data_IF_746002686411
#
_entry.id   IF_746002686411
#
_cell.length_a   1.000
_cell.length_b   1.000
_cell.length_c   1.000
_cell.angle_alpha   90.00
_cell.angle_beta   90.00
_cell.angle_gamma   90.00
#
_symmetry.space_group_name_H-M   'P 1'
#
loop_
_entity.id
_entity.type
_entity.pdbx_description
1 polymer ?
#
# COMPACT_ATOMS: atom_id res chain seq x y z
N UNK A 1 21.10 14.16 7.95
CA UNK A 1 20.17 13.34 8.43
C UNK A 1 18.45 14.18 8.95
N UNK A 2 18.75 14.61 9.66
CA UNK A 2 17.27 15.05 9.93
C UNK A 2 16.61 15.69 8.81
N UNK A 3 17.07 16.99 7.96
CA UNK A 3 16.81 17.62 6.94
C UNK A 3 16.25 16.32 5.86
N UNK A 4 16.98 15.96 5.66
CA UNK A 4 17.09 14.67 4.49
C UNK A 4 15.62 13.58 5.00
N UNK A 5 15.62 13.08 6.11
CA UNK A 5 14.59 12.56 6.51
C UNK A 5 13.12 13.33 6.83
N UNK A 6 13.40 14.67 6.88
CA UNK A 6 11.96 15.53 6.70
C UNK A 6 11.39 15.47 4.99
N UNK A 7 12.73 15.31 3.82
CA UNK A 7 12.69 15.65 2.76
C UNK A 7 11.90 13.93 2.19
N UNK A 8 12.60 13.14 2.50
CA UNK A 8 11.73 12.58 2.48
C UNK A 8 10.15 12.10 2.67
N UNK A 9 10.17 12.15 3.74
CA UNK A 9 8.46 12.48 4.63
C UNK A 9 7.77 13.20 3.63
N UNK A 10 8.15 14.20 3.05
CA UNK A 10 7.37 15.37 2.54
C UNK A 10 7.38 14.62 1.13
N UNK A 11 8.34 13.86 0.11
CA UNK A 11 8.26 13.40 -1.13
C UNK A 11 7.21 12.02 -1.11
N UNK A 12 6.96 11.65 0.20
CA UNK A 12 5.94 10.76 0.60
C UNK A 12 4.17 11.18 -0.03
N UNK A 13 4.57 12.49 0.23
CA UNK A 13 2.88 13.27 -0.01
C UNK A 13 2.78 13.55 -0.71
N UNK A 14 3.81 13.39 -1.77
CA UNK A 14 3.70 14.28 -3.00
C UNK A 14 3.87 15.59 -3.11
N UNK A 15 3.12 16.42 -3.79
CA UNK A 15 2.91 18.23 -3.84
C UNK A 15 1.98 18.32 -2.31
N UNK A 16 1.75 17.75 -1.94
CA UNK A 16 0.72 17.98 -0.67
C UNK A 16 1.42 17.85 0.78
N UNK A 17 0.99 18.92 1.59
CA UNK A 17 1.58 18.69 2.89
C UNK A 17 1.51 17.35 3.31
N UNK A 18 2.14 17.01 4.53
CA UNK A 18 2.61 15.74 4.85
C UNK A 18 1.35 14.78 5.74
N UNK A 19 0.58 15.94 6.21
CA UNK A 19 -1.06 15.06 7.04
C UNK A 19 -1.52 14.37 5.79
N UNK A 20 -1.58 15.36 4.53
CA UNK A 20 -2.10 14.27 3.76
C UNK A 20 -2.04 13.10 3.13
N UNK A 21 -0.67 12.88 3.70
CA UNK A 21 -0.27 11.71 3.06
C UNK A 21 -1.19 10.56 4.28
N UNK A 22 -1.62 10.82 4.92
CA UNK A 22 -2.07 9.72 6.37
C UNK A 22 -3.60 10.21 6.02
N UNK A 23 -4.48 10.70 5.06
CA UNK A 23 -5.83 10.94 5.18
C UNK A 23 -6.32 9.85 4.07
N UNK A 24 -7.72 9.20 4.26
CA UNK A 24 -8.04 8.54 3.70
C UNK A 24 -7.92 7.09 4.33
N UNK A 25 -7.56 6.07 2.75
CA UNK A 25 -7.37 4.84 3.61
C UNK A 25 -6.39 4.52 4.49
N UNK A 26 -5.27 5.00 4.35
CA UNK A 26 -4.48 5.26 5.81
C UNK A 26 -4.47 5.70 6.86
N UNK A 27 -5.85 6.54 7.32
CA UNK A 27 -6.36 6.85 8.35
C UNK A 27 -6.70 5.46 9.29
N UNK A 28 -7.31 4.54 8.77
CA UNK A 28 -7.48 3.58 9.61
C UNK A 28 -6.63 2.85 10.80
N UNK A 29 -5.50 3.41 10.69
CA UNK A 29 -4.03 2.69 11.87
C UNK A 29 -4.37 3.91 13.23
N UNK A 30 -5.16 5.03 12.69
CA UNK A 30 -5.58 6.29 13.73
C UNK A 30 -6.90 5.86 14.20
N UNK A 31 -8.05 5.15 13.29
CA UNK A 31 -9.07 5.41 13.69
C UNK A 31 -9.47 4.24 14.27
N UNK A 32 -8.84 3.39 13.89
CA UNK A 32 -9.53 2.27 14.69
C UNK A 32 -9.20 2.32 16.93
N UNK A 33 -8.02 2.59 17.03
CA UNK A 33 -7.79 2.89 18.78
C UNK A 33 -8.67 4.08 18.99
N UNK A 34 -9.12 4.81 18.04
CA UNK A 34 -10.32 5.89 18.59
C UNK A 34 -11.50 5.51 18.53
N UNK A 35 -11.92 4.56 17.76
CA UNK A 35 -13.28 3.94 17.58
C UNK A 35 -13.14 2.81 19.30
N UNK A 36 -12.44 1.71 19.38
CA UNK A 36 -12.57 1.07 20.46
C UNK A 36 -12.62 2.15 21.75
N UNK A 37 -11.48 2.82 21.81
CA UNK A 37 -11.63 3.54 23.25
C UNK A 37 -13.13 4.58 23.04
N UNK A 38 -13.65 5.01 22.27
CA UNK A 38 -15.47 5.69 22.16
C UNK A 38 -16.02 4.52 22.44
N UNK A 39 -15.85 3.19 22.34
CA UNK A 39 -16.85 2.28 22.67
C UNK A 39 -16.49 1.46 23.97
N UNK A 40 -15.40 2.01 25.18
CA UNK A 40 -15.10 1.84 26.09
C UNK A 40 -15.88 3.59 27.13
N UNK A 41 -15.50 4.24 26.55
CA UNK A 41 -16.01 5.66 27.28
C UNK A 41 -16.77 6.57 26.59
N UNK A 42 -17.24 7.93 26.69
CA UNK A 42 -18.12 8.69 26.45
C UNK A 42 -16.95 9.56 25.48
N UNK A 43 -16.04 9.99 25.99
CA UNK A 43 -15.19 10.73 25.41
C UNK A 43 -13.61 10.43 25.46
N UNK A 44 -12.68 10.01 24.27
CA UNK A 44 -11.44 9.41 24.52
C UNK A 44 -10.71 10.63 24.92
N UNK A 45 -9.30 10.19 25.90
CA UNK A 45 -7.98 10.87 26.34
C UNK A 45 -7.62 11.63 24.99
N UNK A 46 -7.70 12.46 24.60
CA UNK A 46 -6.98 13.30 24.09
C UNK A 46 -5.57 13.25 23.83
N UNK A 47 -4.98 13.30 25.07
CA UNK A 47 -3.36 13.17 25.67
C UNK A 47 -2.91 11.83 24.99
N UNK A 48 -3.66 10.86 25.68
CA UNK A 48 -3.59 9.36 25.45
C UNK A 48 -3.59 9.10 23.85
N UNK A 49 -4.75 9.31 23.04
CA UNK A 49 -4.80 8.97 21.76
C UNK A 49 -3.67 9.93 20.95
N UNK A 50 -3.22 11.49 21.05
CA UNK A 50 -2.34 11.75 20.61
C UNK A 50 -0.95 11.20 20.98
N UNK A 51 -0.73 10.53 21.67
CA UNK A 51 0.88 9.59 21.65
C UNK A 51 0.47 8.48 21.16
N UNK A 52 -0.97 7.54 20.44
CA UNK A 52 -0.98 6.57 19.70
C UNK A 52 -1.00 6.69 18.50
N UNK A 53 -1.21 7.95 17.73
CA UNK A 53 -1.05 8.64 16.67
C UNK A 53 0.29 8.54 16.66
N UNK A 54 0.85 9.34 17.36
CA UNK A 54 2.67 9.63 17.24
C UNK A 54 3.06 8.12 17.02
N UNK A 55 3.12 7.53 17.89
CA UNK A 55 3.69 6.21 18.16
C UNK A 55 3.36 5.47 16.78
N UNK A 56 1.84 5.55 15.90
CA UNK A 56 1.45 4.59 14.89
C UNK A 56 2.26 5.66 13.24
N UNK A 57 2.49 7.26 13.58
CA UNK A 57 3.71 7.51 12.63
C UNK A 57 4.63 7.35 12.27
N UNK A 58 5.49 7.09 13.97
CA UNK A 58 6.77 6.53 13.66
C UNK A 58 6.88 4.96 13.45
N UNK A 59 5.56 4.09 13.18
CA UNK A 59 5.87 2.96 13.18
C UNK A 59 6.11 2.98 12.01
N UNK A 60 4.92 3.70 10.89
CA UNK A 60 4.43 3.77 9.44
C UNK A 60 6.03 3.89 9.05
N UNK A 61 6.73 5.22 9.42
CA UNK A 61 8.09 5.70 8.95
C UNK A 61 9.09 4.61 8.69
N UNK A 62 8.66 3.78 10.26
CA UNK A 62 9.87 2.83 10.15
C UNK A 62 9.48 1.37 9.44
N UNK A 63 8.23 1.47 9.30
CA UNK A 63 7.96 -0.09 7.90
C UNK A 63 8.21 0.69 6.57
N UNK A 64 7.61 1.76 5.79
CA UNK A 64 7.57 2.55 4.93
C UNK A 64 9.46 2.88 4.48
N UNK A 65 9.91 2.62 5.25
CA UNK A 65 11.78 2.97 4.93
C UNK A 65 11.94 1.51 4.13
N UNK A 66 12.00 0.91 4.97
CA UNK A 66 12.23 -0.75 4.93
C UNK A 66 11.78 -1.16 3.69
N UNK A 67 10.20 -0.93 3.48
CA UNK A 67 9.73 -1.49 2.11
C UNK A 67 10.17 -0.68 1.04
N UNK A 68 10.39 0.69 0.88
CA UNK A 68 11.07 1.25 -0.18
C UNK A 68 12.11 0.30 -0.59
N UNK A 69 13.22 0.25 0.45
CA UNK A 69 14.41 -0.79 0.30
C UNK A 69 14.39 -1.45 -0.83
N UNK A 70 12.97 -2.56 0.09
CA UNK A 70 12.72 -3.87 -0.46
C UNK A 70 12.09 -3.72 -1.99
N UNK A 71 11.44 -3.08 -1.97
CA UNK A 71 10.53 -2.96 -3.04
C UNK A 71 11.49 -2.23 -4.52
N UNK A 72 12.72 -2.22 -4.66
CA UNK A 72 13.60 -1.58 -5.55
C UNK A 72 12.73 -0.52 -5.85
N UNK A 73 12.35 0.55 -5.73
CA UNK A 73 12.06 1.68 -5.66
C UNK A 73 12.28 2.91 -6.76
N UNK A 74 13.47 2.44 -6.97
CA UNK A 74 14.64 2.93 -8.17
C UNK A 74 15.21 1.86 -8.98
N UNK A 75 15.58 2.43 -10.24
CA UNK A 75 15.87 1.59 -11.28
C UNK A 75 16.98 0.90 -11.52
N UNK A 76 17.28 -0.65 -12.35
CA UNK A 76 18.23 -1.25 -12.01
C UNK A 76 20.10 -0.87 -11.44
N UNK A 77 20.30 0.69 -11.29
CA UNK A 77 21.13 0.32 -10.33
C UNK A 77 21.24 0.94 -9.27
N UNK A 78 21.34 0.17 -7.99
CA UNK A 78 21.08 0.66 -6.95
C UNK A 78 22.30 1.11 -6.37
N UNK A 79 23.32 1.78 -7.02
CA UNK A 79 23.33 2.76 -6.03
C UNK A 79 23.07 4.42 -6.00
N UNK A 80 22.03 4.86 -6.57
CA UNK A 80 21.19 5.57 -6.10
C UNK A 80 19.94 5.56 -5.55
N UNK A 81 20.18 4.83 -4.57
CA UNK A 81 18.75 4.77 -3.88
C UNK A 81 19.08 5.90 -2.27
N UNK A 82 18.13 7.09 -2.28
CA UNK A 82 18.44 7.65 -1.26
C UNK A 82 17.84 6.94 0.15
N UNK A 83 17.12 6.21 0.47
CA UNK A 83 16.66 5.84 1.29
C UNK A 83 18.22 4.89 2.03
N UNK A 84 18.84 4.72 1.91
CA UNK A 84 19.96 3.78 2.05
C UNK A 84 20.94 4.68 3.28
N UNK A 85 20.81 5.86 2.84
CA UNK A 85 21.35 6.81 3.63
C UNK A 85 20.63 7.19 5.03
N UNK A 86 18.89 6.90 4.80
CA UNK A 86 18.70 7.34 6.08
C UNK A 86 18.33 5.69 7.09
N UNK A 87 18.80 4.51 6.56
CA UNK A 87 19.05 3.93 7.45
C UNK A 87 18.93 4.06 9.08
N UNK A 88 19.83 4.89 9.09
CA UNK A 88 19.99 5.25 10.71
C UNK A 88 18.40 5.70 11.19
N UNK A 89 18.03 6.78 10.34
CA UNK A 89 16.92 7.50 11.13
C UNK A 89 15.54 6.05 11.63
N UNK A 90 15.94 4.26 11.03
CA UNK A 90 15.13 4.13 11.94
C UNK A 90 15.42 3.26 13.41
N UNK A 91 16.18 4.01 13.49
CA UNK A 91 16.69 3.62 15.07
C UNK A 91 15.61 4.70 16.07
N UNK A 92 15.72 5.79 15.52
CA UNK A 92 14.77 7.06 15.95
C UNK A 92 13.50 6.67 15.49
N UNK A 93 12.65 6.37 14.54
CA UNK A 93 11.27 5.89 14.61
C UNK A 93 10.80 5.00 15.33
N UNK A 94 11.82 3.80 15.35
CA UNK A 94 11.46 2.14 16.23
C UNK A 94 11.86 3.08 17.71
N UNK A 95 12.58 4.21 18.04
CA UNK A 95 12.71 4.74 19.84
C UNK A 95 11.24 5.57 20.31
N UNK A 96 10.86 6.09 18.76
CA UNK A 96 9.93 6.74 18.98
C UNK A 96 8.14 5.97 18.93
N UNK A 97 7.76 5.62 18.11
CA UNK A 97 7.10 4.29 17.99
C UNK A 97 6.81 3.97 19.21
N UNK A 98 7.72 3.28 20.11
CA UNK A 98 7.69 3.07 21.79
C UNK A 98 7.24 3.93 22.65
N UNK A 99 7.85 5.37 22.48
CA UNK A 99 8.25 5.79 23.64
C UNK A 99 6.69 6.23 24.09
N UNK A 100 5.31 6.56 23.53
CA UNK A 100 3.98 6.93 24.27
C UNK A 100 4.01 5.94 25.06
N UNK A 101 4.40 4.51 24.95
CA UNK A 101 3.54 3.52 25.62
C UNK A 101 4.20 2.94 26.83
N UNK A 102 5.82 3.28 26.90
CA UNK A 102 6.17 3.79 28.29
C UNK A 102 5.97 4.45 29.44
N UNK A 103 5.07 5.45 28.62
CA UNK A 103 4.39 6.59 30.27
C UNK A 103 3.05 5.50 30.83
N UNK A 104 2.52 5.06 30.06
CA UNK A 104 1.24 4.48 30.39
C UNK A 104 1.59 2.91 30.64
N UNK A 105 2.53 2.06 30.54
CA UNK A 105 2.40 0.85 30.73
C UNK A 105 4.41 0.51 31.50
N UNK A 106 4.34 0.32 32.85
CA UNK A 106 5.27 -0.24 33.14
C UNK A 106 5.98 -1.49 32.48
N UNK A 107 7.21 -1.51 33.23
CA UNK A 107 8.57 -2.69 32.57
C UNK A 107 7.61 -4.22 32.39
N UNK A 108 6.78 -4.66 33.40
CA UNK A 108 6.62 -5.93 33.78
C UNK A 108 5.01 -5.95 33.36
N UNK A 109 4.48 -4.87 32.44
CA UNK A 109 3.25 -4.57 31.93
C UNK A 109 2.87 -6.14 31.14
N UNK A 110 1.85 -6.90 31.18
CA UNK A 110 1.41 -7.94 29.67
C UNK A 110 1.52 -7.38 28.57
N UNK A 111 1.36 -6.49 27.73
CA UNK A 111 1.15 -5.28 27.22
C UNK A 111 2.34 -5.74 26.04
N UNK A 112 3.71 -5.44 26.96
CA UNK A 112 4.98 -5.38 26.36
C UNK A 112 5.18 -6.84 25.69
N UNK A 113 4.47 -7.91 25.96
CA UNK A 113 4.41 -9.34 25.36
C UNK A 113 3.85 -9.30 24.16
N UNK A 114 2.90 -8.83 24.04
CA UNK A 114 2.09 -8.45 23.09
C UNK A 114 2.72 -7.71 21.86
N UNK A 115 2.93 -6.82 22.52
CA UNK A 115 3.46 -5.40 21.52
C UNK A 115 5.10 -6.41 21.30
N UNK A 116 5.90 -7.17 21.39
CA UNK A 116 6.81 -7.64 21.14
C UNK A 116 6.95 -8.61 19.65
N UNK A 117 6.01 -9.72 20.67
CA UNK A 117 4.89 -10.78 19.98
C UNK A 117 4.50 -10.32 18.28
N UNK A 118 3.91 -8.97 18.47
CA UNK A 118 3.01 -8.66 17.34
C UNK A 118 4.17 -8.18 16.31
N UNK A 119 5.27 -7.23 17.03
CA UNK A 119 6.12 -6.62 16.44
C UNK A 119 6.62 -7.56 15.18
N UNK A 120 7.57 -8.47 16.17
CA UNK A 120 8.17 -9.35 15.64
C UNK A 120 7.40 -10.48 14.30
N UNK A 121 6.41 -11.05 14.67
CA UNK A 121 6.09 -11.42 13.87
C UNK A 121 5.09 -10.82 12.51
N UNK A 122 4.86 -9.45 12.19
CA UNK A 122 4.76 -8.31 11.35
C UNK A 122 5.64 -8.29 10.45
N UNK A 123 7.45 -8.52 10.94
CA UNK A 123 8.51 -8.15 10.90
C UNK A 123 9.40 -9.71 9.93
N UNK A 124 8.41 -11.11 10.55
CA UNK A 124 8.59 -12.31 9.86
C UNK A 124 7.62 -11.92 8.50
N UNK A 125 6.21 -11.46 8.68
CA UNK A 125 5.40 -11.74 7.44
C UNK A 125 5.94 -11.18 6.52
N UNK A 126 6.33 -9.41 7.13
CA UNK A 126 6.76 -9.32 5.41
C UNK A 126 8.18 -9.51 4.88
N UNK A 127 8.81 -10.12 5.67
CA UNK A 127 10.15 -10.84 4.85
C UNK A 127 9.61 -12.16 3.73
N UNK A 128 9.04 -12.80 4.57
CA UNK A 128 7.87 -13.46 4.00
C UNK A 128 7.21 -13.75 2.48
N UNK A 129 6.58 -12.42 2.47
CA UNK A 129 6.05 -11.73 1.82
C UNK A 129 6.77 -11.76 0.73
N UNK A 130 8.07 -10.37 0.83
CA UNK A 130 9.05 -10.18 -0.23
C UNK A 130 9.28 -11.48 -1.34
N UNK A 131 9.19 -12.55 -0.82
CA UNK A 131 10.18 -14.14 -1.39
C UNK A 131 9.24 -14.67 -1.76
N UNK A 132 7.61 -14.65 -1.62
CA UNK A 132 6.45 -15.27 -2.21
C UNK A 132 6.30 -14.51 -4.05
N UNK A 133 6.77 -15.59 -4.54
CA UNK A 133 6.56 -15.02 -6.15
C UNK A 133 4.83 -15.37 -6.72
N UNK A 134 4.04 -16.59 -5.92
CA UNK A 134 2.47 -16.93 -6.64
C UNK A 134 1.78 -16.24 -5.16
N UNK A 135 0.99 -15.93 -4.81
CA UNK A 135 -0.07 -16.29 -3.69
C UNK A 135 -1.08 -16.51 -4.16
N UNK A 136 -1.45 -17.66 -3.41
CA UNK A 136 -2.91 -18.55 -3.49
C UNK A 136 -3.95 -17.44 -2.35
N UNK A 137 -4.97 -17.82 -2.51
CA UNK A 137 -5.99 -17.15 -1.41
C UNK A 137 -6.09 -17.32 0.00
N UNK A 138 -5.56 -18.39 0.29
CA UNK A 138 -5.23 -18.84 1.58
C UNK A 138 -3.92 -18.00 2.04
N UNK A 139 -2.78 -17.80 1.33
CA UNK A 139 -1.58 -17.20 1.42
C UNK A 139 -1.64 -16.42 1.38
N UNK A 140 -2.70 -15.42 0.79
CA UNK A 140 -3.20 -13.69 0.78
C UNK A 140 -3.46 -13.04 1.75
N UNK A 141 -4.74 -14.25 2.51
CA UNK A 141 -5.31 -13.51 3.96
C UNK A 141 -4.69 -13.81 5.12
N UNK A 142 -3.38 -15.03 4.87
CA UNK A 142 -2.42 -14.79 5.87
C UNK A 142 -1.30 -14.33 6.11
N UNK A 143 -1.21 -13.83 5.22
CA UNK A 143 -0.10 -12.70 4.66
C UNK A 143 -0.26 -11.08 5.39
N UNK A 144 -1.70 -10.57 4.47
CA UNK A 144 -2.01 -9.40 4.76
C UNK A 144 -2.82 -9.35 6.25
N UNK A 145 -3.13 -9.49 6.35
CA UNK A 145 -3.16 -9.74 8.81
C UNK A 145 -2.32 -9.72 8.62
N UNK A 146 -0.62 -10.31 8.92
CA UNK A 146 0.32 -10.57 9.71
C UNK A 146 1.14 -8.94 9.29
N UNK A 147 1.23 -9.29 8.31
CA UNK A 147 2.08 -7.83 7.93
C UNK A 147 1.94 -6.51 7.92
N UNK A 148 0.51 -6.10 8.67
CA UNK A 148 -0.08 -4.92 8.92
C UNK A 148 -0.57 -4.98 9.99
N UNK A 149 0.19 -6.23 11.10
CA UNK A 149 -0.36 -6.57 12.49
C UNK A 149 0.28 -5.80 13.36
N UNK A 150 1.40 -4.47 12.84
CA UNK A 150 1.54 -3.55 13.90
C UNK A 150 0.12 -2.39 14.52
N UNK A 151 -1.14 -2.71 13.88
CA UNK A 151 -2.44 -1.75 14.08
C UNK A 151 -2.65 -2.42 15.65
N UNK A 152 -1.96 -3.61 15.74
CA UNK A 152 -3.28 -4.13 16.87
C UNK A 152 -2.23 -3.67 18.38
N UNK A 153 -1.17 -3.33 17.91
CA UNK A 153 -0.53 -2.40 19.04
C UNK A 153 -1.22 -1.38 19.68
N UNK A 154 -1.35 -0.30 19.62
CA UNK A 154 -2.75 0.58 19.76
C UNK A 154 -4.01 0.22 20.32
N UNK A 155 -4.27 -0.98 19.09
CA UNK A 155 -5.69 -1.56 19.95
C UNK A 155 -5.22 -2.02 21.46
N UNK A 156 -4.08 -3.04 21.64
CA UNK A 156 -3.99 -3.68 22.97
C UNK A 156 -3.94 -2.35 23.63
N UNK A 157 -3.19 -1.36 23.40
CA UNK A 157 -2.76 -0.19 24.27
C UNK A 157 -3.84 0.56 24.94
N UNK A 158 -5.44 0.54 24.23
CA UNK A 158 -6.81 0.91 24.60
C UNK A 158 -7.07 0.30 25.55
N UNK A 159 -6.55 -1.13 25.27
CA UNK A 159 -7.56 -2.22 26.01
C UNK A 159 -6.60 -2.66 27.42
N UNK A 160 -5.21 -2.64 27.09
CA UNK A 160 -4.76 -2.80 28.72
C UNK A 160 -4.95 -0.77 29.56
N UNK A 161 -5.36 0.00 29.20
CA UNK A 161 -5.10 1.07 29.62
C UNK A 161 -6.41 0.96 30.33
N UNK A 162 -7.92 0.55 29.82
CA UNK A 162 -8.72 0.49 30.39
C UNK A 162 -9.57 -1.04 31.09
N UNK A 163 -8.27 -2.12 31.51
CA UNK A 163 -8.70 -2.97 32.01
C UNK A 163 -10.10 -4.03 31.16
N UNK A 164 -9.78 -3.36 29.74
CA UNK A 164 -10.49 -4.56 28.87
C UNK A 164 -10.49 -5.34 27.62
N UNK A 165 -9.39 -5.85 28.22
CA UNK A 165 -8.19 -7.28 27.66
C UNK A 165 -9.07 -8.24 26.91
N UNK A 166 -10.53 -8.51 27.41
CA UNK A 166 -11.26 -9.52 27.05
C UNK A 166 -11.63 -9.11 25.21
N UNK A 167 -11.69 -7.83 25.19
CA UNK A 167 -12.13 -7.45 23.85
C UNK A 167 -10.79 -7.40 22.67
N UNK A 168 -9.96 -7.18 22.93
CA UNK A 168 -8.71 -7.58 22.32
C UNK A 168 -8.65 -8.68 21.07
N UNK A 169 -8.99 -9.97 20.93
CA UNK A 169 -9.11 -10.75 20.08
C UNK A 169 -10.44 -10.61 19.41
N UNK A 170 -11.23 -10.56 19.89
CA UNK A 170 -12.43 -9.77 18.86
C UNK A 170 -11.69 -8.65 17.83
N UNK A 171 -11.33 -7.61 18.77
CA UNK A 171 -10.87 -6.31 17.93
C UNK A 171 -9.62 -6.95 16.81
N UNK A 172 -8.65 -7.60 17.19
CA UNK A 172 -7.33 -7.80 16.59
C UNK A 172 -8.43 -8.94 15.60
N UNK A 173 -9.13 -9.82 15.55
CA UNK A 173 -9.70 -10.79 14.70
C UNK A 173 -10.53 -9.97 13.38
N UNK A 174 -11.15 -8.94 13.65
CA UNK A 174 -12.23 -8.28 13.28
C UNK A 174 -10.97 -7.21 12.13
N UNK A 175 -9.99 -7.10 13.10
CA UNK A 175 -8.51 -6.11 11.86
C UNK A 175 -8.21 -7.11 11.04
N UNK A 176 -7.73 -8.41 11.29
CA UNK A 176 -7.28 -9.35 10.12
C UNK A 176 -8.17 -9.51 9.12
N UNK A 177 -9.29 -9.28 9.28
CA UNK A 177 -10.02 -9.50 7.89
C UNK A 177 -10.28 -7.86 6.96
N UNK A 178 -10.18 -6.62 8.32
CA UNK A 178 -9.82 -5.04 7.25
C UNK A 178 -8.21 -5.27 6.49
N UNK A 179 -7.80 -5.91 7.40
CA UNK A 179 -6.72 -5.95 6.84
C UNK A 179 -6.27 -6.59 5.35
N UNK A 180 -6.78 -7.56 5.04
CA UNK A 180 -7.12 -8.24 4.03
C UNK A 180 -8.06 -7.38 2.64
N UNK A 181 -8.91 -6.33 2.64
CA UNK A 181 -10.04 -5.73 2.60
C UNK A 181 -8.86 -4.69 2.33
N UNK A 182 -8.20 -4.29 3.02
CA UNK A 182 -7.16 -2.96 2.60
C UNK A 182 -6.18 -3.28 1.56
N UNK A 183 -5.84 -4.22 1.65
CA UNK A 183 -4.32 -5.27 1.02
C UNK A 183 -5.21 -4.88 -0.14
N UNK A 184 -6.09 -5.75 -0.41
CA UNK A 184 -6.65 -6.11 -1.92
C UNK A 184 -7.31 -5.07 -2.67
N UNK A 185 -7.55 -3.39 -1.51
CA UNK A 185 -7.97 -2.43 -2.19
C UNK A 185 -6.32 -1.95 -2.84
N UNK A 186 -5.58 -2.01 -2.20
CA UNK A 186 -4.27 -1.26 -2.50
C UNK A 186 -3.81 -2.21 -3.76
N UNK A 187 -3.83 -3.37 -3.89
CA UNK A 187 -3.53 -4.26 -4.89
C UNK A 187 -4.32 -3.84 -6.10
N UNK A 188 -5.34 -3.82 -5.87
CA UNK A 188 -6.70 -2.92 -7.06
C UNK A 188 -6.31 -1.43 -7.56
N UNK A 189 -5.84 -0.60 -6.58
CA UNK A 189 -5.44 0.65 -7.36
C UNK A 189 -4.30 0.97 -7.67
N UNK A 190 -3.43 -0.36 -7.16
CA UNK A 190 -1.72 -0.22 -7.20
C UNK A 190 -1.56 -1.11 -8.45
N UNK A 191 -2.54 -1.87 -9.25
CA UNK A 191 -2.02 -3.19 -10.04
C UNK A 191 -1.25 -2.70 -10.98
N UNK A 192 -1.13 -1.68 -11.96
CA UNK A 192 -0.42 -1.14 -12.61
C UNK A 192 0.82 -0.70 -12.37
N UNK A 193 1.35 0.18 -11.50
CA UNK A 193 2.26 0.12 -10.66
C UNK A 193 2.91 -1.16 -10.57
N UNK A 194 2.25 -1.82 -9.60
CA UNK A 194 3.25 -3.78 -9.43
C UNK A 194 3.29 -3.97 -10.67
N UNK A 195 2.55 -4.38 -11.38
CA UNK A 195 3.12 -4.85 -12.86
C UNK A 195 4.33 -4.45 -13.53
N UNK A 196 4.40 -3.10 -13.70
CA UNK A 196 5.50 -3.17 -14.23
C UNK A 196 6.85 -2.67 -12.95
N UNK A 197 6.84 -2.75 -11.95
CA UNK A 197 8.13 -3.11 -11.05
C UNK A 197 7.80 -4.44 -10.77
N UNK A 198 7.21 -5.24 -11.07
CA UNK A 198 7.05 -6.68 -11.21
C UNK A 198 6.87 -7.55 -9.61
N UNK A 199 6.61 -6.50 -9.12
CA UNK A 199 6.03 -7.04 -8.25
C UNK A 199 4.70 -7.81 -7.74
N UNK A 200 4.83 -9.07 -7.55
CA UNK A 200 3.70 -10.28 -7.16
C UNK A 200 3.26 -9.87 -6.29
N UNK A 201 1.45 -9.27 -6.48
CA UNK A 201 0.51 -9.08 -5.69
C UNK A 201 -0.65 -10.29 -5.86
N UNK A 202 -1.66 -10.33 -5.06
CA UNK A 202 -2.84 -11.26 -5.26
C UNK A 202 -3.47 -11.30 -6.32
N UNK A 203 -3.77 -9.86 -6.28
CA UNK A 203 -4.49 -9.40 -7.87
C UNK A 203 -3.52 -9.94 -8.74
N UNK A 204 -2.67 -10.06 -9.19
CA UNK A 204 -1.49 -10.18 -10.28
C UNK A 204 -1.20 -11.07 -10.81
N UNK A 205 -1.02 -12.47 -9.59
CA UNK A 205 -1.05 -13.82 -9.42
C UNK A 205 -2.33 -14.55 -9.88
N UNK A 206 -3.52 -13.70 -9.67
CA UNK A 206 -5.18 -14.47 -10.13
C UNK A 206 -5.04 -13.98 -11.26
N UNK A 207 -4.82 -12.66 -11.72
CA UNK A 207 -4.67 -12.41 -13.42
C UNK A 207 -3.60 -13.37 -14.13
N UNK A 208 -2.70 -13.76 -13.76
CA UNK A 208 -1.82 -14.63 -14.30
C UNK A 208 -2.30 -15.88 -14.61
N UNK A 209 -3.20 -16.45 -13.49
CA UNK A 209 -4.36 -17.72 -13.69
C UNK A 209 -5.20 -17.50 -14.28
N UNK A 210 -6.16 -16.60 -14.37
CA UNK A 210 -7.14 -16.51 -15.04
C UNK A 210 -7.21 -16.01 -16.01
N UNK A 211 -6.20 -15.51 -16.87
CA UNK A 211 -5.90 -14.75 -18.01
C UNK A 211 -5.95 -16.25 -19.34
N UNK A 212 -6.54 -15.70 -20.55
CA UNK A 212 -6.71 -16.67 -21.51
C UNK A 212 -4.98 -17.04 -22.21
N UNK A 213 -4.76 -18.06 -22.90
CA UNK A 213 -3.85 -18.03 -23.29
C UNK A 213 -2.61 -17.13 -24.01
N UNK A 214 -3.55 -16.27 -24.98
CA UNK A 214 -2.67 -15.03 -25.49
C UNK A 214 -2.53 -13.57 -24.70
N UNK A 215 -3.75 -13.90 -23.71
CA UNK A 215 -3.95 -12.37 -23.31
C UNK A 215 -2.91 -11.82 -22.21
N UNK A 216 -2.60 -10.74 -22.49
CA UNK A 216 -1.98 -9.99 -21.31
C UNK A 216 -2.72 -10.13 -19.82
N UNK A 217 -1.47 -9.35 -18.89
CA UNK A 217 -2.47 -9.11 -17.44
C UNK A 217 -3.59 -7.84 -17.19
N UNK A 218 -3.07 -7.65 -18.13
CA UNK A 218 -4.05 -6.05 -18.41
C UNK A 218 -5.33 -6.34 -19.09
N UNK A 219 -5.05 -7.21 -20.22
CA UNK A 219 -5.81 -7.66 -21.27
C UNK A 219 -6.97 -8.08 -19.56
N UNK A 220 -6.75 -9.34 -19.27
CA UNK A 220 -7.78 -9.85 -18.79
C UNK A 220 -8.06 -8.84 -17.02
N UNK A 221 -6.91 -7.86 -16.52
CA UNK A 221 -7.62 -6.67 -15.62
C UNK A 221 -8.93 -6.04 -16.47
N UNK A 222 -8.75 -5.71 -17.34
CA UNK A 222 -9.65 -4.52 -18.15
C UNK A 222 -10.95 -5.04 -18.30
N UNK A 223 -10.98 -6.67 -19.10
CA UNK A 223 -12.29 -7.63 -19.17
C UNK A 223 -12.43 -7.92 -17.88
N UNK A 224 -11.94 -8.69 -17.18
CA UNK A 224 -12.49 -9.08 -15.99
C UNK A 224 -12.09 -8.93 -14.64
N UNK A 225 -10.53 -8.69 -14.30
CA UNK A 225 -9.97 -8.18 -13.13
C UNK A 225 -10.64 -7.43 -12.41
N UNK A 226 -10.94 -6.16 -12.40
CA UNK A 226 -11.33 -4.94 -11.90
C UNK A 226 -12.86 -5.65 -11.38
N UNK A 227 -13.34 -6.14 -11.81
CA UNK A 227 -15.07 -5.84 -11.91
C UNK A 227 -14.83 -7.56 -10.72
N UNK A 228 -14.02 -8.51 -10.81
CA UNK A 228 -14.18 -9.57 -10.08
C UNK A 228 -13.50 -8.84 -8.98
N UNK A 229 -12.14 -8.49 -8.56
CA UNK A 229 -12.04 -7.61 -7.36
C UNK A 229 -12.30 -6.51 -6.55
N UNK A 230 -13.73 -5.67 -7.61
CA UNK A 230 -14.67 -5.42 -6.85
C UNK A 230 -16.10 -6.06 -5.81
N UNK A 231 -15.88 -7.30 -6.64
CA UNK A 231 -16.79 -8.33 -6.26
C UNK A 231 -16.22 -9.13 -4.87
N UNK A 232 -15.05 -9.46 -5.00
CA UNK A 232 -14.70 -9.26 -3.52
C UNK A 232 -14.91 -9.01 -2.22
N UNK A 233 -14.22 -7.74 -3.26
CA UNK A 233 -13.95 -6.19 -1.60
C UNK A 233 -15.10 -6.00 -1.24
N UNK A 234 -16.58 -6.39 -2.18
CA UNK A 234 -18.13 -5.84 -1.55
C UNK A 234 -18.25 -7.19 -0.63
N UNK A 235 -17.63 -8.55 -1.17
CA UNK A 235 -18.08 -9.76 -0.36
C UNK A 235 -17.10 -9.60 0.90
N UNK A 236 -15.89 -9.45 0.85
CA UNK A 236 -15.54 -8.93 2.03
C UNK A 236 -15.94 -7.65 3.31
N UNK A 237 -16.59 -6.58 2.64
CA UNK A 237 -17.01 -5.83 3.15
C UNK A 237 -18.32 -6.23 4.15
N UNK A 238 -18.98 -6.94 3.76
CA UNK A 238 -20.13 -7.39 4.49
C UNK A 238 -20.19 -8.10 4.80
N UNK A 239 -18.89 -9.30 5.20
CA UNK A 239 -18.45 -9.94 6.25
C UNK A 239 -18.09 -9.09 7.45
N UNK A 240 -16.74 -7.60 7.21
CA UNK A 240 -16.52 -6.90 8.59
C UNK A 240 -17.70 -6.24 9.22
N UNK A 241 -18.96 -6.15 7.66
CA UNK A 241 -19.91 -5.18 8.27
C UNK A 241 -20.89 -6.80 9.17
N UNK A 242 -20.77 -7.45 8.89
CA UNK A 242 -21.43 -8.70 10.20
C UNK A 242 -20.83 -9.00 11.22
N UNK A 243 -19.04 -8.52 11.58
CA UNK A 243 -18.44 -8.38 12.60
C UNK A 243 -18.52 -7.51 13.34
N UNK A 244 -18.83 -6.25 13.15
CA UNK A 244 -18.68 -4.91 13.83
C UNK A 244 -19.36 -4.99 14.45
N UNK A 245 -20.56 -5.32 14.84
CA UNK A 245 -21.93 -4.99 16.09
C UNK A 245 -21.06 -5.48 17.00
N UNK A 246 -20.67 -6.90 17.24
CA UNK A 246 -20.02 -7.45 18.30
C UNK A 246 -18.97 -6.27 18.79
N UNK A 247 -18.66 -5.33 18.27
CA UNK A 247 -17.11 -4.80 18.57
C UNK A 247 -17.87 -2.91 19.43
N UNK A 248 -19.37 -3.39 19.62
CA UNK A 248 -20.05 -2.25 19.80
C UNK A 248 -20.27 -0.69 19.18
N UNK A 249 -19.38 -0.56 18.65
CA UNK A 249 -18.94 0.70 17.85
C UNK A 249 -19.54 1.16 16.57
N UNK A 250 -20.54 2.24 16.95
CA UNK A 250 -21.55 2.65 15.80
C UNK A 250 -20.84 3.35 14.98
N UNK A 251 -19.38 4.13 15.17
CA UNK A 251 -18.58 4.90 14.28
C UNK A 251 -18.00 4.16 13.46
N UNK A 252 -17.17 2.86 13.98
CA UNK A 252 -16.58 1.61 13.05
C UNK A 252 -17.75 1.45 11.91
N UNK A 253 -18.63 1.18 12.59
CA UNK A 253 -20.25 0.73 11.73
C UNK A 253 -20.15 1.88 10.64
N UNK A 254 -20.39 3.08 10.37
CA UNK A 254 -20.49 4.61 9.80
C UNK A 254 -19.32 4.56 8.95
N UNK A 255 -17.87 4.10 9.72
CA UNK A 255 -16.70 4.14 8.36
C UNK A 255 -16.83 2.99 7.58
N UNK A 256 -17.35 1.64 7.41
CA UNK A 256 -17.51 0.87 6.87
C UNK A 256 -18.45 0.61 5.71
N UNK A 257 -19.59 1.38 6.38
CA UNK A 257 -20.66 1.83 5.01
C UNK A 257 -20.07 2.93 4.61
N UNK A 258 -19.39 3.83 4.92
CA UNK A 258 -18.41 4.76 4.16
C UNK A 258 -17.22 4.06 3.32
N UNK A 259 -16.46 3.34 3.49
CA UNK A 259 -15.90 2.54 2.73
C UNK A 259 -16.63 1.77 1.33
N UNK A 260 -18.09 1.06 2.04
CA UNK A 260 -18.89 0.43 1.16
C UNK A 260 -19.21 1.77 -0.28
N UNK A 261 -19.29 2.55 0.26
CA UNK A 261 -19.74 3.90 -1.00
C UNK A 261 -19.09 4.08 -1.62
N UNK A 262 -17.78 4.38 -1.36
CA UNK A 262 -16.67 4.89 -2.05
C UNK A 262 -16.14 3.75 -3.53
N UNK A 263 -15.74 2.80 -2.89
CA UNK A 263 -15.72 1.23 -3.85
C UNK A 263 -17.03 1.18 -4.55
N UNK A 264 -18.31 1.28 -4.64
CA UNK A 264 -19.55 1.49 -5.34
C UNK A 264 -19.17 2.56 -6.20
N UNK A 265 -19.07 3.75 -5.31
CA UNK A 265 -18.96 4.50 -6.55
C UNK A 265 -17.64 4.91 -7.66
N UNK A 266 -16.15 4.33 -6.86
CA UNK A 266 -15.89 3.86 -7.98
C UNK A 266 -16.31 2.89 -9.26
N UNK A 267 -16.73 2.20 -8.58
CA UNK A 267 -16.95 0.58 -9.84
C UNK A 267 -18.20 1.06 -10.90
N UNK A 268 -18.81 2.49 -10.53
CA UNK A 268 -19.75 2.98 -11.27
C UNK A 268 -18.88 3.81 -11.87
N UNK A 269 -18.32 4.91 -11.84
CA UNK A 269 -18.05 5.79 -12.47
C UNK A 269 -16.54 4.82 -13.97
N UNK A 270 -15.82 4.03 -13.15
CA UNK A 270 -14.79 3.31 -14.11
C UNK A 270 -15.52 1.96 -15.19
N UNK A 271 -16.39 1.05 -14.71
CA UNK A 271 -16.98 0.24 -15.45
C UNK A 271 -17.07 0.40 -16.39
N UNK A 272 -17.91 1.72 -17.25
CA UNK A 272 -18.20 2.09 -18.34
C UNK A 272 -17.13 2.21 -19.33
N UNK A 273 -15.62 2.84 -19.01
CA UNK A 273 -14.95 2.93 -19.78
C UNK A 273 -14.33 1.74 -19.58
N UNK A 274 -13.96 0.69 -18.95
CA UNK A 274 -13.12 -0.87 -18.72
C UNK A 274 -14.29 -1.12 -19.97
N UNK A 275 -15.27 -1.30 -19.67
CA UNK A 275 -16.14 -2.27 -20.72
C UNK A 275 -16.13 -1.80 -22.10
N UNK A 276 -15.73 -0.64 -22.40
CA UNK A 276 -15.70 -0.12 -23.93
C UNK A 276 -14.13 -0.63 -23.93
N UNK A 277 -12.98 -0.12 -23.07
CA UNK A 277 -11.83 -0.59 -23.75
C UNK A 277 -11.54 -2.28 -23.65
N UNK A 278 -12.40 -2.69 -22.85
CA UNK A 278 -12.13 -4.08 -23.41
C UNK A 278 -13.12 -4.88 -24.52
N UNK A 279 -13.95 -3.83 -25.29
CA UNK A 279 -14.46 -4.36 -26.76
C UNK A 279 -13.51 -3.69 -27.51
N UNK A 280 -12.48 -2.77 -27.44
CA UNK A 280 -11.34 -2.55 -28.60
C UNK A 280 -10.25 -3.63 -28.58
N UNK A 281 -9.74 -3.94 -27.15
CA UNK A 281 -9.16 -4.93 -26.96
C UNK A 281 -9.40 -6.28 -27.89
N UNK A 282 -10.75 -6.70 -27.40
CA UNK A 282 -11.21 -7.61 -27.90
C UNK A 282 -11.11 -7.66 -29.49
N UNK A 283 -11.54 -6.96 -30.33
CA UNK A 283 -11.41 -6.46 -31.72
C UNK A 283 -9.63 -6.18 -32.48
N UNK A 284 -8.92 -5.58 -31.55
CA UNK A 284 -7.65 -5.97 -31.77
C UNK A 284 -6.73 -6.95 -31.63
N UNK A 285 -7.42 -7.82 -31.25
CA UNK A 285 -7.12 -9.37 -30.89
C UNK A 285 -7.63 -10.49 -31.61
N UNK A 286 -8.65 -10.46 -31.93
CA UNK A 286 -8.97 -10.79 -33.14
C UNK A 286 -8.81 -10.58 -34.60
N UNK A 287 -7.83 -9.73 -35.06
CA UNK A 287 -7.44 -9.51 -36.53
C UNK A 287 -6.36 -10.10 -36.48
N UNK A 288 -7.12 -11.35 -37.39
CA UNK A 288 -5.52 -12.12 -38.00
C UNK A 288 -4.26 -11.32 -38.51
N UNK A 289 -3.15 -11.65 -37.94
CA UNK A 289 -1.93 -10.98 -38.65
C UNK A 289 -2.06 -11.80 -40.55
N UNK A 290 -3.50 -11.87 -40.78
CA UNK A 290 -3.10 -12.08 -42.68
C UNK A 290 -2.59 -10.98 -43.41
N UNK A 291 -1.75 -10.59 -43.63
CA UNK A 291 -0.87 -10.41 -44.54
C UNK A 291 -1.25 -8.58 -44.53
N UNK A 292 -1.20 -7.78 -43.76
CA UNK A 292 -1.31 -6.10 -43.98
C UNK A 292 0.34 -6.27 -44.55
N UNK A 293 0.38 -6.65 -45.47
CA UNK A 293 1.60 -5.55 -46.43
C UNK A 293 1.63 -4.16 -46.18
N UNK A 294 2.09 -3.80 -44.82
CA UNK A 294 2.83 -2.29 -44.74
C UNK A 294 3.07 -1.84 -46.47
N UNK A 295 2.37 -0.83 -46.75
CA UNK A 295 3.00 0.16 -48.42
C UNK A 295 4.21 -0.25 -47.82
N UNK A 296 5.07 -0.63 -48.36
CA UNK A 296 6.97 -0.02 -48.85
C UNK A 296 6.42 1.38 -48.84
N UNK A 297 6.94 2.30 -48.16
CA UNK A 297 7.17 3.61 -48.34
C UNK A 297 8.33 3.91 -49.06
N UNK A 298 8.11 4.40 -50.53
CA UNK A 298 9.62 4.44 -51.55
C UNK A 298 10.76 5.39 -50.68
N UNK A 299 11.62 4.41 -51.04
CA UNK A 299 13.05 5.36 -50.79
C UNK A 299 12.80 7.09 -51.07
N UNK A 300 12.40 7.34 -49.89
CA UNK A 300 12.93 9.06 -50.16
C UNK A 300 14.40 8.81 -50.78
N UNK A 301 14.13 10.08 -51.89
CA UNK A 301 15.78 10.84 -52.56
C UNK A 301 16.20 11.35 -51.87
N UNK A 302 17.37 10.72 -51.41
CA UNK A 302 18.23 11.47 -50.53
C UNK A 302 18.67 12.73 -51.71
N UNK A 303 17.82 13.62 -51.18
CA UNK A 303 18.97 14.78 -52.19
C UNK A 303 19.65 15.36 -51.19
N UNK A 304 21.33 15.08 -52.18
CA UNK A 304 22.58 15.17 -51.53
C UNK A 304 22.90 16.91 -51.95
N UNK A 305 22.82 17.21 -50.32
CA UNK A 305 23.16 18.84 -49.52
C UNK A 305 24.38 18.82 -48.77
N UNK A 306 25.41 18.85 -49.56
CA UNK A 306 26.54 18.97 -49.45
C UNK A 306 26.66 20.54 -48.70
N UNK A 307 26.65 20.36 -47.07
CA UNK A 307 27.10 21.57 -46.14
C UNK A 307 28.21 21.59 -45.78
N UNK A 308 29.15 21.98 -46.42
CA UNK A 308 31.06 22.19 -45.79
C UNK A 308 30.77 22.53 -44.13
N UNK A 309 30.81 21.99 -42.78
CA UNK A 309 30.95 22.72 -41.92
C UNK A 309 32.64 22.81 -41.70
N UNK A 310 32.71 23.81 -41.28
CA UNK A 310 34.56 24.27 -41.07
C UNK A 310 34.52 23.47 -39.40
N UNK A 311 36.08 23.72 -39.20
CA UNK A 311 36.29 23.34 -37.77
C UNK A 311 36.58 24.33 -36.69
N UNK A 312 35.48 24.43 -35.72
CA UNK A 312 36.11 25.55 -34.53
C UNK A 312 36.52 24.76 -33.46
N UNK A 313 37.70 24.81 -33.37
CA UNK A 313 38.41 25.76 -32.31
C UNK A 313 38.11 25.07 -30.81
N UNK A 314 39.13 24.10 -30.21
CA UNK A 314 39.39 23.90 -29.23
C UNK A 314 40.16 25.10 -28.60
N UNK A 315 39.05 25.44 -27.10
CA UNK A 315 39.36 26.35 -26.23
C UNK A 315 39.48 25.59 -25.03
N UNK A 316 40.43 24.95 -24.24
CA UNK A 316 40.50 24.40 -22.97
C UNK A 316 40.67 25.90 -22.25
N UNK A 317 39.57 25.98 -21.26
CA UNK A 317 39.86 27.25 -20.17
C UNK A 317 39.58 26.15 -18.68
N UNK A 318 41.05 26.65 -18.48
CA UNK A 318 41.81 25.87 -16.90
C UNK A 318 41.31 26.88 -15.92
N UNK A 319 41.57 27.09 -14.63
CA UNK A 319 41.55 27.74 -13.24
C UNK A 319 40.46 28.35 -12.57
N UNK A 320 40.58 28.14 -11.32
CA UNK A 320 41.48 27.56 -10.11
C UNK A 320 40.70 26.82 -8.78
N UNK A 321 41.81 26.25 -8.25
CA UNK A 321 41.84 25.71 -6.74
C UNK A 321 40.87 26.85 -5.30
#
# INVERSE_FOLDING_TARGET
>A
MAAEVCLWMKALAGTGPAEEYFQEGRATIFLLPWFLEKSLRPAPDPEFQSGLVYSSVNAYYYVRLIDNLQDGQYGKDRQDVPELRLLPALGFFHAQFQSPYQRYFPSDSPFWKFFHSTWVSMAEATFKDATTPNFSAAEFTAFAARKSAGVKIPLAAVCFRYDRTDLLDRWCSFYDRLACWNQMLNDLLGWQKDMNAEISTFLLSEARRSKRSRESETGWMVRRGFAWACGLLRSWMQELQTLAPALHSSDLEAYLRYREREITNWQKTLSPDLVRLARLANLLERTPAKGARFPQVPPEKEKNGKKKSKPNGVRRRTIPQ
#
